data_IF_220321795627
#
_entry.id   IF_220321795627
#
_cell.length_a   1.000
_cell.length_b   1.000
_cell.length_c   1.000
_cell.angle_alpha   90.00
_cell.angle_beta   90.00
_cell.angle_gamma   90.00
#
_symmetry.space_group_name_H-M   'P 1'
#
loop_
_entity.id
_entity.type
_entity.pdbx_description
1 polymer ?
#
# COMPACT_ATOMS: atom_id res chain seq x y z
N UNK A 1 0.34 -5.21 -18.09
CA UNK A 1 1.31 -5.07 -16.82
C UNK A 1 1.19 -6.04 -16.02
N UNK A 2 2.40 -6.48 -15.99
CA UNK A 2 2.65 -7.87 -14.31
C UNK A 2 1.88 -7.22 -13.66
N UNK A 3 0.97 -7.59 -12.66
CA UNK A 3 0.45 -7.58 -11.35
C UNK A 3 1.67 -7.67 -10.70
N UNK A 4 1.81 -6.79 -9.49
CA UNK A 4 2.55 -6.77 -8.32
C UNK A 4 2.36 -7.49 -7.76
N UNK A 5 3.40 -8.38 -6.98
CA UNK A 5 3.32 -9.75 -5.68
C UNK A 5 3.14 -8.88 -4.69
N UNK A 6 2.75 -9.73 -3.24
CA UNK A 6 2.98 -9.21 -2.06
C UNK A 6 3.67 -10.11 -1.51
N UNK A 7 4.86 -9.38 -0.84
CA UNK A 7 6.15 -9.81 -0.70
C UNK A 7 5.81 -11.10 0.57
N UNK A 8 4.59 -11.18 1.33
CA UNK A 8 4.46 -11.48 2.61
C UNK A 8 3.75 -12.76 1.98
N UNK A 9 2.62 -12.80 1.58
CA UNK A 9 1.51 -13.25 1.35
C UNK A 9 1.39 -14.03 -0.06
N UNK A 10 2.07 -13.17 -0.91
CA UNK A 10 2.08 -14.20 -2.50
C UNK A 10 0.75 -13.24 -3.42
N UNK A 11 0.43 -12.65 -2.35
CA UNK A 11 -1.19 -11.93 -2.92
C UNK A 11 -1.14 -11.57 -4.68
N UNK A 12 -1.40 -12.21 -5.77
CA UNK A 12 -1.22 -11.21 -6.69
C UNK A 12 -1.91 -9.72 -7.11
N UNK A 13 -1.97 -9.33 -8.42
CA UNK A 13 -2.33 -8.03 -8.69
C UNK A 13 -2.64 -7.03 -7.84
N UNK A 14 -1.50 -6.58 -6.48
CA UNK A 14 -1.72 -5.44 -5.68
C UNK A 14 -2.16 -3.76 -7.04
N UNK A 15 -3.34 -3.68 -6.16
CA UNK A 15 -3.91 -2.51 -6.34
C UNK A 15 -2.89 -1.37 -6.45
N UNK A 16 -3.12 0.02 -7.16
CA UNK A 16 -2.44 1.04 -6.95
C UNK A 16 -2.65 1.84 -5.47
N UNK A 17 -3.55 1.83 -4.86
CA UNK A 17 -3.62 1.81 -3.73
C UNK A 17 -2.78 1.26 -2.49
N UNK A 18 -2.23 -0.37 -2.60
CA UNK A 18 -1.69 -0.99 -2.04
C UNK A 18 -0.14 -0.80 -2.62
N UNK A 19 0.32 -0.14 -3.95
CA UNK A 19 1.76 -0.16 -4.09
C UNK A 19 1.81 1.50 -3.77
N UNK A 20 1.13 2.22 -3.44
CA UNK A 20 0.82 4.22 -2.94
C UNK A 20 0.91 3.56 -2.00
N UNK A 21 0.53 2.93 -0.76
CA UNK A 21 0.58 3.03 0.50
C UNK A 21 2.26 2.75 1.04
N UNK A 22 2.60 1.64 0.33
CA UNK A 22 3.96 1.08 0.46
C UNK A 22 5.17 2.02 0.06
N UNK A 23 4.98 2.99 -0.73
CA UNK A 23 5.46 3.53 -1.26
C UNK A 23 5.56 5.34 -0.43
N UNK A 24 4.57 5.79 0.19
CA UNK A 24 4.03 6.52 0.96
C UNK A 24 4.70 6.67 2.17
N UNK A 25 4.16 5.23 2.64
CA UNK A 25 4.66 5.03 4.17
C UNK A 25 5.73 4.47 4.43
N UNK A 26 6.26 3.84 3.20
CA UNK A 26 7.56 2.98 3.85
C UNK A 26 8.76 3.78 3.18
N UNK A 27 8.74 3.49 1.50
CA UNK A 27 9.67 4.14 0.77
C UNK A 27 9.34 4.41 -0.38
N UNK A 28 9.36 5.62 -0.83
CA UNK A 28 9.21 6.02 -2.18
C UNK A 28 9.66 5.28 -3.15
N UNK A 29 10.84 5.06 -3.25
CA UNK A 29 11.71 3.84 -3.87
C UNK A 29 11.32 2.32 -3.68
N UNK A 30 10.44 2.05 -2.92
CA UNK A 30 9.83 0.91 -2.67
C UNK A 30 9.70 -0.76 -4.44
N UNK A 31 10.82 -1.61 -4.18
CA UNK A 31 10.54 -2.66 -4.96
C UNK A 31 9.52 -3.33 -5.23
N UNK A 32 9.55 -4.17 -3.41
CA UNK A 32 8.94 -5.01 -2.94
C UNK A 32 8.04 -4.04 -2.42
N UNK A 33 7.08 -4.73 -2.20
CA UNK A 33 5.26 -4.51 -1.43
C UNK A 33 4.73 -5.33 -0.91
N UNK A 34 3.82 -4.99 0.45
CA UNK A 34 2.82 -5.73 0.92
C UNK A 34 1.54 -5.43 0.45
N UNK A 35 0.26 -6.04 0.46
CA UNK A 35 -0.74 -6.14 0.16
C UNK A 35 -1.41 -5.14 1.39
N UNK A 36 -2.78 -4.75 1.52
CA UNK A 36 -3.44 -3.89 2.63
C UNK A 36 -3.15 -4.47 3.80
N UNK A 37 -3.37 -6.24 4.10
CA UNK A 37 -3.35 -6.91 5.31
C UNK A 37 -2.18 -6.72 5.98
N UNK A 38 -1.03 -7.50 4.96
CA UNK A 38 0.31 -7.26 5.41
C UNK A 38 1.00 -6.21 5.47
N UNK A 39 0.21 -4.71 5.25
CA UNK A 39 1.02 -3.98 5.38
C UNK A 39 0.41 -3.07 6.66
N UNK A 40 -0.62 -3.99 7.58
CA UNK A 40 -1.89 -3.41 8.54
C UNK A 40 -1.07 -4.26 9.32
N UNK A 41 -0.49 -5.10 9.45
CA UNK A 41 0.11 -6.17 10.35
C UNK A 41 1.25 -5.95 10.21
N UNK A 42 1.78 -5.01 9.30
CA UNK A 42 3.08 -4.86 9.93
C UNK A 42 3.54 -3.78 10.55
N UNK A 43 2.32 -2.82 10.37
CA UNK A 43 2.18 -1.44 11.09
C UNK A 43 1.84 -1.88 12.36
N UNK A 44 1.57 -2.69 12.66
CA UNK A 44 0.09 -2.45 13.86
C UNK A 44 -0.68 -1.87 13.71
N UNK A 45 -1.38 -1.58 12.77
CA UNK A 45 -2.35 -1.10 12.79
C UNK A 45 -3.83 -1.70 12.10
N UNK A 46 -4.97 -1.28 12.30
CA UNK A 46 -6.15 -1.55 11.19
C UNK A 46 -5.49 -1.54 9.81
N UNK A 47 -6.58 -2.62 8.54
CA UNK A 47 -6.65 -2.20 7.69
C UNK A 47 -7.31 -0.86 7.18
N UNK A 48 -8.81 -0.36 7.49
CA UNK A 48 -9.33 0.87 7.29
C UNK A 48 -8.58 1.78 7.63
N UNK A 49 -7.87 2.01 8.56
CA UNK A 49 -7.24 3.04 9.02
C UNK A 49 -5.86 2.96 8.08
N UNK A 50 -5.44 2.59 7.56
CA UNK A 50 -4.63 2.36 5.48
C UNK A 50 -5.71 2.93 4.58
N UNK A 51 -6.58 2.89 4.98
CA UNK A 51 -7.62 2.81 3.61
C UNK A 51 -7.93 4.55 4.28
N UNK A 52 -8.48 4.93 5.17
CA UNK A 52 -8.41 6.53 5.32
C UNK A 52 -7.20 7.37 5.39
N UNK A 53 -6.09 6.50 5.40
CA UNK A 53 -5.09 7.40 4.92
C UNK A 53 -5.14 7.27 3.25
N UNK A 54 -5.22 6.64 2.36
CA UNK A 54 -5.47 7.07 1.31
C UNK A 54 -6.17 8.14 1.05
N UNK A 55 -7.33 8.00 1.17
CA UNK A 55 -8.11 9.14 1.17
C UNK A 55 -7.66 10.47 1.56
N UNK A 56 -7.01 10.83 2.67
CA UNK A 56 -6.72 12.02 3.44
C UNK A 56 -5.51 12.15 2.28
N UNK A 57 -4.53 11.23 1.87
CA UNK A 57 -3.49 11.33 0.70
C UNK A 57 -3.68 11.92 -0.24
N UNK A 58 -5.48 11.32 -1.06
CA UNK A 58 -5.80 12.07 -2.63
C UNK A 58 -6.17 13.47 -2.27
N UNK A 59 -7.00 13.46 -1.18
CA UNK A 59 -7.33 15.15 -0.74
C UNK A 59 -6.37 15.71 -0.65
N UNK A 60 -4.92 15.55 -0.12
CA UNK A 60 -3.75 16.26 -0.11
C UNK A 60 -3.10 16.33 -1.96
N UNK A 61 -3.51 16.05 -2.48
CA UNK A 61 -3.15 15.97 -4.23
C UNK A 61 -1.81 15.12 -4.50
N UNK A 62 -2.12 13.96 -3.61
CA UNK A 62 -0.71 12.95 -3.79
C UNK A 62 -1.17 12.21 -4.58
N UNK A 63 -0.28 12.12 -5.81
CA UNK A 63 -0.39 12.05 -7.42
C UNK A 63 -0.05 9.71 -7.44
N UNK A 64 0.22 9.20 -6.25
CA UNK A 64 0.63 7.85 -5.66
C UNK A 64 -0.63 7.04 -5.68
N UNK A 65 -1.56 8.04 -5.30
CA UNK A 65 -3.16 7.54 -5.31
C UNK A 65 -3.57 7.85 -6.28
#
# INVERSE_FOLDING_TARGET
MKGKICYVCGKEDLNKNEMGLNKKLLNKGAKTFYCLDCLSEYLEVDAEFLLAKVEEFKEQGCTLF
#
